data_IF_500056827309
#
_entry.id   IF_500056827309
#
_cell.length_a   1.000
_cell.length_b   1.000
_cell.length_c   1.000
_cell.angle_alpha   90.00
_cell.angle_beta   90.00
_cell.angle_gamma   90.00
#
_symmetry.space_group_name_H-M   'P 1'
#
loop_
_entity.id
_entity.type
_entity.pdbx_description
1 polymer ?
#
# COMPACT_ATOMS: atom_id res chain seq x y z
N UNK A 1 -8.81 -15.52 3.63
CA UNK A 1 -8.91 -14.37 4.56
C UNK A 1 -7.19 -13.76 3.84
N UNK A 2 -7.36 -12.71 4.00
CA UNK A 2 -6.33 -11.60 3.35
C UNK A 2 -5.85 -11.13 4.64
N UNK A 3 -4.56 -11.56 4.95
CA UNK A 3 -4.13 -11.08 6.20
C UNK A 3 -2.83 -10.42 5.57
N UNK A 4 -2.66 -8.87 6.50
CA UNK A 4 -1.15 -8.29 6.33
C UNK A 4 -0.16 -9.32 6.96
N UNK A 5 1.37 -9.36 6.30
CA UNK A 5 2.36 -9.89 6.78
C UNK A 5 3.75 -9.00 6.69
N UNK A 6 4.29 -9.22 7.57
CA UNK A 6 5.73 -8.76 7.61
C UNK A 6 6.90 -10.07 8.04
N UNK A 7 7.34 -10.29 6.76
CA UNK A 7 8.74 -10.80 6.66
C UNK A 7 8.35 -12.15 6.42
N UNK A 8 7.21 -12.37 6.11
CA UNK A 8 6.57 -13.64 6.33
C UNK A 8 5.30 -14.25 7.43
N UNK A 9 5.55 -13.53 8.24
CA UNK A 9 4.70 -13.64 9.45
C UNK A 9 3.41 -13.18 9.63
N UNK A 10 2.10 -13.64 9.33
CA UNK A 10 1.41 -13.01 9.02
C UNK A 10 0.38 -12.27 10.77
N UNK A 11 0.04 -10.90 10.64
CA UNK A 11 -0.70 -10.20 11.85
C UNK A 11 -2.14 -11.14 11.70
N UNK A 12 -2.26 -11.52 13.00
CA UNK A 12 -3.63 -12.27 13.14
C UNK A 12 -4.90 -11.23 13.79
N UNK A 13 -6.06 -11.12 13.42
CA UNK A 13 -7.16 -10.59 13.70
C UNK A 13 -7.76 -10.57 15.27
N UNK A 14 -6.80 -11.40 15.94
CA UNK A 14 -6.87 -11.61 17.45
C UNK A 14 -6.21 -9.87 18.30
N UNK A 15 -5.04 -9.70 17.20
CA UNK A 15 -4.34 -8.21 17.21
C UNK A 15 -4.55 -7.05 17.49
N UNK A 16 -6.39 -6.94 16.66
CA UNK A 16 -7.05 -6.33 15.68
C UNK A 16 -6.97 -6.11 14.71
N UNK A 17 -8.17 -5.65 13.53
CA UNK A 17 -8.06 -5.68 12.56
C UNK A 17 -6.57 -4.83 11.62
N UNK A 18 -5.68 -4.47 11.44
CA UNK A 18 -4.76 -3.46 11.20
C UNK A 18 -5.03 -2.64 10.33
N UNK A 19 -5.33 -1.40 10.98
CA UNK A 19 -5.18 -0.13 10.06
C UNK A 19 -4.08 0.36 9.30
N UNK A 20 -4.08 0.62 7.95
CA UNK A 20 -2.80 0.52 7.03
C UNK A 20 -2.76 2.01 6.63
N UNK A 21 -2.25 3.13 6.71
CA UNK A 21 -1.97 4.48 6.06
C UNK A 21 -0.55 4.61 5.59
N UNK A 22 -0.52 5.39 4.17
CA UNK A 22 0.49 5.52 3.25
C UNK A 22 0.67 6.75 3.27
N UNK A 23 1.80 7.30 3.76
CA UNK A 23 2.48 8.81 3.38
C UNK A 23 3.83 8.55 2.49
N UNK A 24 4.12 10.09 1.38
CA UNK A 24 5.02 10.05 0.87
C UNK A 24 6.45 10.55 1.90
N UNK A 25 7.41 9.45 1.62
CA UNK A 25 8.71 10.11 2.44
C UNK A 25 10.05 10.33 1.47
N UNK A 26 9.88 11.55 1.06
CA UNK A 26 10.88 11.86 0.46
C UNK A 26 12.12 13.68 0.43
N UNK A 27 13.13 13.37 -0.27
CA UNK A 27 13.94 14.78 0.03
C UNK A 27 13.79 15.85 -0.87
N UNK A 28 12.76 16.50 -0.41
CA UNK A 28 12.31 17.43 -1.56
C UNK A 28 13.05 18.91 -0.26
N UNK A 29 13.82 19.76 -1.57
CA UNK A 29 14.14 20.87 -0.80
C UNK A 29 13.49 22.23 -2.16
N UNK A 30 12.78 23.00 -1.24
CA UNK A 30 12.10 24.12 -2.17
C UNK A 30 13.00 25.45 -1.88
N UNK A 31 13.21 26.48 -3.00
CA UNK A 31 13.86 27.44 -2.95
C UNK A 31 12.80 28.51 -4.06
N UNK A 32 12.39 29.28 -3.23
CA UNK A 32 11.73 30.67 -3.89
C UNK A 32 13.14 31.64 -4.80
N UNK A 33 12.57 31.76 -6.07
CA UNK A 33 13.39 32.90 -6.61
C UNK A 33 13.43 33.96 -6.51
N UNK A 34 14.38 34.85 -7.04
CA UNK A 34 14.13 36.59 -6.54
C UNK A 34 13.32 37.33 -6.90
N UNK A 35 12.46 36.32 -8.22
CA UNK A 35 11.08 37.03 -8.44
C UNK A 35 10.18 36.24 -7.88
N UNK A 36 10.16 35.54 -6.96
CA UNK A 36 9.01 35.06 -6.27
C UNK A 36 8.64 33.53 -6.84
N UNK A 37 9.14 32.71 -7.71
CA UNK A 37 8.63 31.62 -8.98
C UNK A 37 9.61 30.65 -7.80
N UNK A 38 8.72 29.17 -7.35
CA UNK A 38 8.72 28.07 -6.28
C UNK A 38 9.84 27.44 -7.68
N UNK A 39 10.72 26.87 -6.90
CA UNK A 39 11.64 25.72 -7.72
C UNK A 39 11.69 24.61 -6.90
N UNK A 40 11.12 23.63 -6.66
CA UNK A 40 10.73 22.50 -6.17
C UNK A 40 12.07 21.48 -6.53
N UNK A 41 12.82 20.65 -6.24
CA UNK A 41 13.93 19.64 -6.30
C UNK A 41 13.47 18.35 -5.40
N UNK A 42 13.24 17.53 -6.23
CA UNK A 42 12.65 16.27 -5.92
C UNK A 42 14.20 15.01 -5.71
N UNK A 43 14.30 14.97 -4.77
CA UNK A 43 15.84 13.73 -4.67
C UNK A 43 15.25 12.01 -4.99
N UNK A 44 14.73 12.13 -4.10
CA UNK A 44 14.14 10.82 -3.76
C UNK A 44 12.50 10.50 -3.17
N UNK A 45 11.80 9.77 -3.53
CA UNK A 45 10.58 9.88 -2.69
C UNK A 45 10.16 7.75 -2.73
N UNK A 46 10.15 7.47 -1.60
CA UNK A 46 9.85 6.45 -0.98
C UNK A 46 8.35 6.62 -0.08
N UNK A 47 7.99 5.28 0.16
CA UNK A 47 6.56 5.38 1.05
C UNK A 47 7.36 4.90 2.28
N UNK A 48 6.27 5.84 3.34
CA UNK A 48 6.28 5.74 4.50
C UNK A 48 4.70 4.61 4.89
N UNK A 49 4.85 4.10 5.60
CA UNK A 49 3.77 2.85 6.13
C UNK A 49 3.91 2.60 7.10
N UNK A 50 2.89 3.13 8.18
CA UNK A 50 2.52 3.03 9.32
C UNK A 50 0.91 2.03 9.68
N UNK A 51 1.00 1.48 10.11
CA UNK A 51 -0.01 0.48 10.69
C UNK A 51 0.05 0.34 12.30
N UNK A 52 -1.43 0.39 12.60
CA UNK A 52 -1.54 -0.07 14.35
C UNK A 52 -2.87 -0.61 14.14
N UNK A 53 -3.07 -1.56 15.41
CA UNK A 53 -4.12 -2.27 15.72
C UNK A 53 -4.51 -1.82 17.62
N UNK A 54 -5.22 -2.71 17.25
CA UNK A 54 -5.62 -2.59 19.08
C UNK A 54 -7.12 -4.05 18.76
N UNK A 55 -6.12 -5.13 19.88
CA UNK A 55 -6.90 -6.37 20.08
C UNK A 55 -6.58 -7.30 21.30
N UNK A 56 -7.35 -7.92 21.57
CA UNK A 56 -6.79 -8.74 23.03
C UNK A 56 -5.22 -9.35 22.90
N UNK A 57 -4.20 -9.34 21.97
CA UNK A 57 -2.74 -9.96 22.09
C UNK A 57 -2.04 -8.77 21.10
N UNK A 58 -0.69 -8.51 20.88
CA UNK A 58 0.18 -7.86 20.23
C UNK A 58 -0.07 -8.46 19.17
N UNK A 59 0.77 -7.94 18.50
CA UNK A 59 0.80 -8.06 16.36
C UNK A 59 1.47 -9.50 16.07
N UNK A 60 2.40 -10.11 17.46
CA UNK A 60 2.71 -11.45 17.33
C UNK A 60 4.21 -11.30 16.06
N UNK A 61 4.83 -10.34 16.43
CA UNK A 61 6.00 -10.21 15.23
C UNK A 61 7.22 -10.54 16.48
N UNK A 62 7.22 -10.67 17.41
CA UNK A 62 8.47 -11.43 18.48
C UNK A 62 9.94 -11.65 17.75
N UNK A 63 9.13 -12.89 16.58
CA UNK A 63 10.31 -14.00 16.13
C UNK A 63 11.04 -12.61 14.56
N UNK A 64 10.45 -11.81 14.05
CA UNK A 64 10.90 -11.36 13.12
C UNK A 64 12.42 -10.47 13.21
N UNK A 65 12.94 -10.83 12.13
CA UNK A 65 14.88 -10.17 12.48
C UNK A 65 14.15 -8.32 12.17
N UNK A 66 14.24 -7.86 12.66
CA UNK A 66 13.70 -6.09 12.56
C UNK A 66 15.18 -5.60 11.86
N UNK A 67 16.66 -5.72 12.06
CA UNK A 67 17.51 -5.39 11.34
C UNK A 67 17.64 -5.89 9.60
N UNK A 68 17.02 -6.61 9.29
CA UNK A 68 17.39 -6.58 7.94
C UNK A 68 15.90 -6.25 7.23
N UNK A 69 16.12 -6.36 5.52
CA UNK A 69 14.78 -6.11 4.99
C UNK A 69 13.89 -6.84 4.76
N UNK A 70 12.68 -6.31 5.41
CA UNK A 70 11.34 -7.28 5.46
C UNK A 70 10.50 -7.21 4.50
N UNK A 71 9.78 -7.94 3.87
CA UNK A 71 8.71 -8.26 2.66
C UNK A 71 7.45 -7.82 3.52
N UNK A 72 6.62 -6.69 3.15
CA UNK A 72 5.51 -6.19 3.68
C UNK A 72 4.18 -6.51 2.74
N UNK A 73 3.48 -7.04 2.99
CA UNK A 73 2.11 -7.47 2.00
C UNK A 73 0.85 -6.87 2.96
N UNK A 74 0.85 -5.54 2.46
CA UNK A 74 -0.19 -4.67 2.90
C UNK A 74 -1.85 -5.55 2.59
N UNK A 75 -2.84 -5.20 3.46
CA UNK A 75 -4.15 -5.01 3.22
C UNK A 75 -4.98 -3.98 2.70
N UNK A 76 -4.18 -2.92 2.73
CA UNK A 76 -4.27 -1.37 2.01
C UNK A 76 -4.14 -1.44 0.26
N UNK A 77 -5.20 -1.39 -0.20
CA UNK A 77 -5.15 -1.79 -2.09
C UNK A 77 -4.80 0.22 -2.38
N UNK A 78 -4.25 -0.04 -3.37
CA UNK A 78 -3.93 0.91 -4.21
C UNK A 78 -4.38 1.07 -5.37
N UNK A 79 -4.74 2.14 -6.08
CA UNK A 79 -6.08 2.37 -7.27
C UNK A 79 -4.96 3.50 -8.06
N UNK A 80 -5.28 3.04 -9.06
CA UNK A 80 -4.37 3.97 -10.09
C UNK A 80 -6.51 4.08 -11.05
N UNK A 81 -6.54 5.27 -11.76
CA UNK A 81 -7.62 5.91 -12.58
C UNK A 81 -6.70 5.83 -14.24
N UNK A 82 -6.95 5.57 -15.27
CA UNK A 82 -7.15 5.56 -16.50
C UNK A 82 -7.80 5.20 -17.41
N UNK A 83 -7.52 5.85 -18.62
CA UNK A 83 -8.12 5.94 -19.72
C UNK A 83 -7.89 4.58 -20.81
N UNK A 84 -6.40 4.70 -20.70
CA UNK A 84 -5.45 3.21 -21.25
C UNK A 84 -6.08 1.86 -20.67
N UNK A 85 -5.55 1.22 -21.75
CA UNK A 85 -5.94 -0.40 -21.52
C UNK A 85 -4.28 -1.00 -21.02
N UNK A 86 -3.79 -0.45 -21.28
CA UNK A 86 -2.01 -0.75 -20.57
C UNK A 86 -1.64 0.25 -19.78
N UNK A 87 -1.27 -0.28 -18.33
CA UNK A 87 -0.78 0.34 -17.48
C UNK A 87 0.37 -0.17 -16.54
N UNK A 88 1.05 0.84 -16.14
CA UNK A 88 2.46 0.16 -14.96
C UNK A 88 1.80 0.75 -13.86
N UNK A 89 2.05 -0.48 -13.17
CA UNK A 89 1.73 -0.34 -10.98
C UNK A 89 3.01 0.38 -10.69
N UNK A 90 2.49 1.34 -9.61
CA UNK A 90 3.65 1.83 -9.37
C UNK A 90 4.47 1.15 -8.12
N UNK A 91 3.61 0.17 -7.64
CA UNK A 91 3.95 -1.13 -6.51
C UNK A 91 3.84 -2.21 -7.23
N UNK A 92 5.07 -3.42 -6.39
CA UNK A 92 5.05 -4.69 -6.53
C UNK A 92 3.47 -5.45 -6.35
N UNK A 93 2.33 -5.95 -6.97
CA UNK A 93 1.27 -6.62 -6.53
C UNK A 93 1.52 -7.99 -5.58
N UNK A 94 0.73 -8.09 -4.53
CA UNK A 94 0.79 -9.31 -3.87
C UNK A 94 0.65 -10.49 -5.08
N UNK A 95 1.35 -11.69 -4.47
CA UNK A 95 1.46 -12.83 -5.87
C UNK A 95 0.44 -13.94 -4.73
N UNK A 96 -1.03 -13.02 -3.75
CA UNK A 96 -1.80 -14.22 -3.00
C UNK A 96 -2.78 -13.78 -3.61
N UNK A 97 -3.12 -12.30 -4.03
CA UNK A 97 -4.16 -11.65 -4.51
C UNK A 97 -4.27 -11.15 -5.96
N UNK A 98 -4.90 -11.50 -6.76
CA UNK A 98 -5.17 -11.05 -7.92
C UNK A 98 -5.51 -9.51 -8.08
N UNK A 99 -4.78 -8.39 -8.81
CA UNK A 99 -5.60 -7.17 -9.21
C UNK A 99 -6.68 -7.09 -9.56
N UNK A 100 -7.56 -6.36 -9.35
CA UNK A 100 -8.77 -6.46 -10.17
C UNK A 100 -9.27 -4.61 -10.71
N UNK A 101 -9.84 -4.53 -11.49
CA UNK A 101 -10.24 -3.67 -12.41
C UNK A 101 -11.98 -3.68 -12.81
N UNK A 102 -12.07 -2.14 -12.37
CA UNK A 102 -13.89 -1.65 -12.35
C UNK A 102 -13.59 -0.80 -14.02
N UNK A 103 -14.16 -0.75 -14.79
CA UNK A 103 -14.93 0.12 -15.84
C UNK A 103 -15.65 0.72 -15.46
N UNK A 104 -15.51 1.69 -15.53
CA UNK A 104 -16.68 3.33 -15.20
C UNK A 104 -17.33 3.54 -16.51
N UNK A 105 -18.63 3.72 -16.63
CA UNK A 105 -19.73 4.18 -17.57
C UNK A 105 -20.09 5.85 -17.25
N UNK A 106 -20.22 6.75 -18.30
CA UNK A 106 -20.54 7.92 -18.02
C UNK A 106 -21.78 8.23 -17.16
N UNK A 107 -22.46 7.59 -16.78
CA UNK A 107 -23.76 7.49 -16.43
C UNK A 107 -23.95 7.19 -15.04
N UNK A 108 -22.50 6.96 -14.35
CA UNK A 108 -21.74 6.71 -13.00
C UNK A 108 -21.96 5.00 -12.76
N UNK A 109 -22.33 3.91 -13.65
CA UNK A 109 -22.26 2.69 -13.06
C UNK A 109 -20.68 2.07 -14.10
N UNK A 110 -20.40 1.22 -12.65
CA UNK A 110 -19.31 0.15 -12.97
C UNK A 110 -19.65 -0.61 -13.23
N UNK A 111 -18.61 -2.00 -14.06
CA UNK A 111 -18.55 -3.07 -14.13
C UNK A 111 -17.13 -3.56 -13.86
N UNK A 112 -17.34 -4.51 -13.26
CA UNK A 112 -15.82 -5.65 -12.99
C UNK A 112 -15.36 -6.30 -14.61
N UNK A 113 -14.05 -5.99 -14.53
CA UNK A 113 -13.38 -6.45 -16.18
C UNK A 113 -12.50 -7.20 -15.72
N UNK A 114 -11.81 -8.34 -16.35
CA UNK A 114 -10.76 -8.35 -16.34
C UNK A 114 -9.32 -8.42 -16.58
N UNK A 115 -8.54 -8.07 -15.79
CA UNK A 115 -7.05 -7.78 -15.80
C UNK A 115 -6.04 -8.56 -15.76
N UNK A 116 -4.95 -8.45 -16.52
CA UNK A 116 -3.63 -9.68 -16.48
C UNK A 116 -2.79 -8.15 -16.32
N UNK A 117 -2.22 -8.80 -15.05
CA UNK A 117 -0.95 -8.21 -14.58
C UNK A 117 0.55 -9.46 -15.13
N UNK A 118 1.53 -8.73 -15.32
CA UNK A 118 2.55 -9.43 -15.69
C UNK A 118 4.05 -8.27 -15.02
N UNK A 119 4.28 -9.00 -13.68
CA UNK A 119 5.67 -7.80 -12.90
C UNK A 119 4.06 -6.50 -12.19
N UNK A 120 4.83 -5.49 -13.29
CA UNK A 120 3.89 -4.27 -12.81
C UNK A 120 3.40 -4.00 -13.95
N UNK A 121 3.40 -4.71 -15.01
CA UNK A 121 2.35 -4.55 -16.45
C UNK A 121 1.17 -4.82 -16.18
N UNK A 122 0.33 -4.05 -16.46
CA UNK A 122 -1.45 -4.37 -16.26
C UNK A 122 -2.19 -4.29 -17.51
N UNK A 123 -2.33 -4.90 -17.89
CA UNK A 123 -3.38 -4.85 -19.43
C UNK A 123 -4.74 -5.26 -19.14
N UNK A 124 -5.83 -3.98 -18.80
CA UNK A 124 -7.10 -4.35 -19.02
C UNK A 124 -8.21 -4.76 -20.14
N UNK A 125 -8.75 -5.65 -20.14
CA UNK A 125 -9.94 -5.94 -21.18
C UNK A 125 -10.59 -5.13 -21.05
N UNK A 126 -10.94 -4.49 -22.11
CA UNK A 126 -11.44 -3.33 -22.96
C UNK A 126 -13.06 -3.62 -22.79
N UNK A 127 -14.08 -2.68 -22.02
CA UNK A 127 -15.30 -2.34 -22.33
C UNK A 127 -16.16 -1.52 -23.07
N UNK A 128 -16.68 -2.17 -24.05
CA UNK A 128 -17.43 -0.92 -24.75
C UNK A 128 -18.56 -0.32 -24.11
N UNK A 129 -18.40 1.40 -24.35
CA UNK A 129 -18.37 2.47 -23.75
C UNK A 129 -18.19 2.87 -21.90
N UNK A 130 -16.76 2.21 -22.26
CA UNK A 130 -16.18 2.80 -20.52
C UNK A 130 -15.49 4.31 -20.98
N UNK A 131 -15.77 4.83 -19.80
CA UNK A 131 -15.35 6.10 -19.52
C UNK A 131 -13.83 6.02 -19.27
N UNK A 132 -13.49 5.42 -18.33
CA UNK A 132 -12.60 5.18 -17.25
C UNK A 132 -12.38 3.77 -16.61
N UNK A 133 -11.19 3.34 -16.65
CA UNK A 133 -10.84 2.47 -16.16
C UNK A 133 -9.96 2.57 -14.49
N UNK A 134 -10.79 1.90 -13.56
CA UNK A 134 -10.08 1.95 -11.96
C UNK A 134 -9.38 0.98 -11.75
N UNK A 135 -8.20 0.89 -11.98
CA UNK A 135 -7.80 -0.51 -11.33
C UNK A 135 -7.25 -0.50 -9.79
N UNK A 136 -6.94 -1.37 -9.23
CA UNK A 136 -7.13 -1.25 -7.75
C UNK A 136 -5.88 -2.87 -8.17
N UNK A 137 -4.81 -2.89 -6.52
CA UNK A 137 -4.25 -3.98 -5.89
C UNK A 137 -3.82 -3.68 -4.68
N UNK A 138 -3.36 -4.91 -4.22
CA UNK A 138 -2.77 -4.97 -3.02
C UNK A 138 -1.43 -4.76 -3.06
N UNK A 139 -0.64 -3.92 -2.76
CA UNK A 139 0.84 -3.56 -2.21
C UNK A 139 1.83 -4.56 -2.08
N UNK A 140 2.87 -4.75 -2.40
CA UNK A 140 4.26 -5.22 -1.26
C UNK A 140 5.17 -4.24 -1.72
N UNK A 141 5.80 -4.56 -0.56
CA UNK A 141 7.00 -3.14 -0.50
C UNK A 141 8.59 -4.14 0.45
N UNK A 142 9.21 -4.03 -0.15
CA UNK A 142 10.55 -4.14 0.87
C UNK A 142 10.89 -2.62 1.85
N UNK A 143 10.81 -2.79 2.97
CA UNK A 143 10.59 -2.24 4.11
C UNK A 143 11.74 -2.12 5.02
N UNK A 144 12.24 -1.62 5.49
CA UNK A 144 12.51 -1.48 7.16
C UNK A 144 11.67 -0.41 7.85
N UNK A 145 11.66 -1.87 9.69
CA UNK A 145 10.63 -1.32 10.38
C UNK A 145 12.09 -1.51 11.90
N UNK A 146 11.52 -0.73 12.58
CA UNK A 146 11.82 -0.62 14.21
C UNK A 146 10.04 -1.87 14.91
N UNK A 147 11.06 -2.45 16.24
CA UNK A 147 9.78 -2.95 16.53
C UNK A 147 8.69 -2.18 16.95
N UNK A 148 7.79 -3.05 16.86
CA UNK A 148 6.35 -2.23 16.88
C UNK A 148 6.44 -1.73 18.78
N UNK A 149 5.70 -0.48 18.78
CA UNK A 149 5.45 -0.28 19.91
C UNK A 149 4.20 -0.70 20.41
N UNK A 150 3.96 -1.29 22.06
CA UNK A 150 3.34 -1.69 22.36
C UNK A 150 2.93 -1.37 23.48
N UNK A 151 1.66 -1.04 24.09
CA UNK A 151 1.29 -0.49 25.45
C UNK A 151 -0.24 -2.09 25.33
N UNK A 152 -0.19 -2.20 26.51
CA UNK A 152 -1.17 -3.39 27.27
C UNK A 152 -2.13 -2.40 28.52
N UNK A 153 -3.53 -2.50 28.29
CA UNK A 153 -4.18 -2.25 29.58
C UNK A 153 -5.01 -3.22 29.62
N UNK A 154 -5.44 -3.18 30.82
CA UNK A 154 -6.69 -4.33 31.17
C UNK A 154 -7.66 -4.55 30.05
N UNK A 155 -7.88 -5.55 29.14
CA UNK A 155 -8.09 -6.44 28.40
C UNK A 155 -8.01 -5.94 26.89
N UNK A 156 -7.57 -4.72 26.84
CA UNK A 156 -6.60 -4.09 25.13
C UNK A 156 -5.08 -3.95 25.30
N UNK A 157 -4.60 -4.54 24.11
CA UNK A 157 -3.31 -4.43 23.64
C UNK A 157 -3.14 -3.38 22.08
N UNK A 158 -2.79 -2.31 22.83
CA UNK A 158 -2.65 -1.02 21.26
C UNK A 158 -1.13 -1.19 20.86
N UNK A 159 -1.30 -1.49 19.43
CA UNK A 159 0.28 -1.54 18.89
C UNK A 159 0.31 -1.07 17.31
N UNK A 160 1.84 -0.30 17.39
CA UNK A 160 2.06 0.56 15.72
C UNK A 160 3.62 0.28 16.13
N UNK A 161 3.35 0.21 14.15
CA UNK A 161 4.64 -0.34 13.40
C UNK A 161 4.39 0.75 12.69
N UNK A 162 5.74 1.77 12.24
CA UNK A 162 6.36 2.29 11.26
C UNK A 162 7.13 1.44 10.17
N UNK A 163 6.77 1.63 8.96
CA UNK A 163 7.65 0.75 8.48
C UNK A 163 8.45 2.02 7.06
N UNK A 164 9.31 1.91 6.54
CA UNK A 164 10.31 2.69 5.66
C UNK A 164 10.91 1.92 4.31
N UNK A 165 10.03 2.22 3.28
CA UNK A 165 10.33 1.44 2.06
C UNK A 165 11.70 1.74 1.73
N UNK A 166 12.16 0.60 1.38
CA UNK A 166 13.71 0.75 1.01
C UNK A 166 14.31 1.43 -0.36
#
# INVERSE_FOLDING_TARGET
MILLKLGGVPIMPLSGWPSVSYETDGGTSQVRMSDGALVEMTHWEKMRITITGSGLMGPGLDGVDFRSDLDLWSTKALRLNTEGLEVMLTTDPRPDVPAWCDALFPDGTHQRTPVVVVGRSATITPVAGAALYSLGWLPRFTVRCRRPTESSEAGSNDWHLVCLEV
#
